data_IF_410072807641
#
_entry.id   IF_410072807641
#
_cell.length_a   1.000
_cell.length_b   1.000
_cell.length_c   1.000
_cell.angle_alpha   90.00
_cell.angle_beta   90.00
_cell.angle_gamma   90.00
#
_symmetry.space_group_name_H-M   'P 1'
#
loop_
_entity.id
_entity.type
_entity.pdbx_description
1 polymer ?
#
# COMPACT_ATOMS: atom_id res chain seq x y z
N UNK A 1 27.45 10.35 -3.87
CA UNK A 1 26.96 8.93 -4.67
C UNK A 1 24.80 8.71 -3.91
N UNK A 2 24.58 9.76 -2.74
CA UNK A 2 23.30 9.66 -2.44
C UNK A 2 22.27 10.66 -3.06
N UNK A 3 23.36 11.74 -3.64
CA UNK A 3 21.96 12.90 -4.14
C UNK A 3 21.78 12.12 -5.57
N UNK A 4 22.54 11.64 -6.37
CA UNK A 4 22.18 10.84 -7.70
C UNK A 4 20.77 9.70 -7.45
N UNK A 5 21.27 8.55 -6.20
CA UNK A 5 20.29 8.27 -5.94
C UNK A 5 18.77 8.87 -5.76
N UNK A 6 18.55 9.75 -4.92
CA UNK A 6 17.35 10.83 -4.66
C UNK A 6 17.38 11.65 -5.73
N UNK A 7 17.83 11.86 -7.28
CA UNK A 7 17.48 12.50 -7.80
C UNK A 7 16.01 12.51 -9.00
N UNK A 8 16.12 11.33 -9.05
CA UNK A 8 14.90 10.80 -9.95
C UNK A 8 13.81 10.41 -9.51
N UNK A 9 13.73 10.34 -7.79
CA UNK A 9 12.23 10.02 -6.95
C UNK A 9 12.07 11.93 -6.45
N UNK A 10 12.71 12.70 -6.77
CA UNK A 10 12.86 13.91 -6.60
C UNK A 10 12.09 15.03 -7.79
N UNK A 11 12.36 14.61 -8.80
CA UNK A 11 12.12 15.49 -10.02
C UNK A 11 10.99 14.83 -10.75
N UNK A 12 10.51 13.23 -10.47
CA UNK A 12 9.41 12.91 -11.33
C UNK A 12 8.75 11.49 -9.71
N UNK A 13 7.96 12.82 -8.71
CA UNK A 13 7.84 11.92 -7.85
C UNK A 13 6.71 10.71 -7.89
N UNK A 14 5.90 11.01 -8.62
CA UNK A 14 4.52 10.34 -9.11
C UNK A 14 4.55 9.56 -10.19
N UNK A 15 5.45 9.55 -10.88
CA UNK A 15 6.21 8.63 -11.96
C UNK A 15 7.19 7.51 -10.81
N UNK A 16 7.79 7.81 -10.72
CA UNK A 16 8.63 6.99 -9.49
C UNK A 16 7.73 6.02 -8.74
N UNK A 17 6.87 6.71 -8.13
CA UNK A 17 6.01 5.97 -7.32
C UNK A 17 5.10 4.79 -8.03
N UNK A 18 4.54 5.34 -9.18
CA UNK A 18 3.80 4.28 -9.92
C UNK A 18 4.32 2.82 -10.44
N UNK A 19 5.64 3.46 -11.30
CA UNK A 19 6.48 2.59 -12.11
C UNK A 19 7.11 1.83 -10.94
N UNK A 20 7.59 2.49 -9.11
CA UNK A 20 7.97 1.59 -8.53
C UNK A 20 6.95 0.66 -7.67
N UNK A 21 5.52 0.95 -7.44
CA UNK A 21 4.75 0.15 -6.68
C UNK A 21 4.01 -0.47 -8.08
N UNK A 22 4.47 -0.79 -9.47
CA UNK A 22 3.59 -1.58 -10.07
C UNK A 22 4.90 -2.58 -10.22
N UNK A 23 6.29 -2.33 -10.43
CA UNK A 23 7.63 -3.40 -10.32
C UNK A 23 7.21 -4.19 -9.00
N UNK A 24 7.45 -3.47 -7.89
CA UNK A 24 7.75 -3.98 -6.47
C UNK A 24 6.27 -5.00 -6.42
N UNK A 25 4.80 -4.70 -7.01
CA UNK A 25 4.15 -5.96 -7.00
C UNK A 25 3.88 -7.24 -7.92
N UNK A 26 4.55 -6.49 -8.91
CA UNK A 26 4.82 -8.10 -9.82
C UNK A 26 5.91 -8.81 -9.06
N UNK A 27 7.03 -7.68 -8.78
CA UNK A 27 8.11 -9.06 -8.44
C UNK A 27 8.24 -9.90 -6.89
N UNK A 28 6.82 -9.24 -6.42
CA UNK A 28 6.68 -10.02 -5.02
C UNK A 28 5.72 -10.74 -5.49
N UNK A 29 4.86 -10.67 -6.42
CA UNK A 29 3.96 -11.71 -7.02
C UNK A 29 4.97 -12.84 -7.39
N UNK A 30 6.00 -12.45 -8.24
CA UNK A 30 6.62 -13.74 -9.26
C UNK A 30 7.88 -14.07 -8.38
N UNK A 31 7.90 -13.77 -7.24
CA UNK A 31 8.90 -14.43 -6.01
C UNK A 31 7.89 -15.49 -5.28
N UNK A 32 6.54 -15.04 -5.07
CA UNK A 32 5.35 -15.80 -4.15
C UNK A 32 5.40 -17.38 -5.09
N UNK A 33 4.73 -17.16 -6.39
CA UNK A 33 4.91 -18.19 -7.46
C UNK A 33 5.73 -18.69 -7.31
N UNK A 34 7.45 -18.32 -7.45
CA UNK A 34 8.56 -18.99 -7.48
C UNK A 34 9.24 -19.60 -6.68
N UNK A 35 9.31 -18.99 -5.57
CA UNK A 35 10.00 -19.29 -4.72
C UNK A 35 8.83 -19.81 -3.44
N UNK A 36 7.73 -19.55 -3.22
CA UNK A 36 6.73 -20.07 -2.19
C UNK A 36 6.03 -21.06 -2.87
N UNK A 37 5.09 -20.96 -3.66
CA UNK A 37 4.23 -21.62 -4.51
C UNK A 37 5.25 -22.94 -5.09
N UNK A 38 6.05 -22.82 -6.05
CA UNK A 38 7.30 -23.69 -6.45
C UNK A 38 6.72 -23.66 -7.75
N UNK A 39 5.53 -22.74 -8.93
CA UNK A 39 5.38 -23.39 -9.67
C UNK A 39 6.23 -23.17 -10.91
N UNK A 40 6.51 -24.29 -11.88
CA UNK A 40 6.68 -24.62 -12.85
C UNK A 40 7.04 -23.44 -13.66
N UNK A 41 5.52 -22.59 -14.11
CA UNK A 41 5.14 -21.40 -15.24
C UNK A 41 5.22 -20.42 -14.33
N UNK A 42 5.09 -19.28 -14.74
CA UNK A 42 4.87 -17.91 -14.22
C UNK A 42 3.47 -17.80 -14.46
N UNK A 43 2.07 -17.17 -13.98
CA UNK A 43 0.64 -17.09 -14.08
C UNK A 43 0.93 -16.05 -14.37
N UNK A 44 1.25 -15.52 -16.03
CA UNK A 44 1.20 -13.92 -16.44
C UNK A 44 -0.09 -13.31 -16.12
N UNK A 45 -1.16 -14.53 -16.14
CA UNK A 45 -2.69 -13.17 -15.69
C UNK A 45 -2.69 -12.42 -14.40
N UNK A 46 -1.91 -13.51 -13.60
CA UNK A 46 -2.08 -13.40 -12.22
C UNK A 46 -1.35 -11.74 -12.07
N UNK A 47 0.16 -12.09 -12.00
CA UNK A 47 1.31 -11.13 -12.67
C UNK A 47 0.70 -10.04 -13.47
N UNK A 48 -0.14 -9.53 -14.46
CA UNK A 48 -0.82 -8.61 -14.92
C UNK A 48 -1.59 -7.87 -14.13
N UNK A 49 -2.67 -8.78 -13.15
CA UNK A 49 -3.70 -7.90 -12.21
C UNK A 49 -3.13 -7.52 -11.07
N UNK A 50 -1.60 -7.57 -10.61
CA UNK A 50 -0.81 -7.35 -9.36
C UNK A 50 0.19 -6.35 -10.33
N UNK A 51 0.11 -6.10 -11.41
CA UNK A 51 0.60 -5.06 -12.19
C UNK A 51 0.34 -3.57 -12.10
N UNK A 52 -1.65 -4.03 -12.43
CA UNK A 52 -2.87 -3.17 -12.53
C UNK A 52 -2.93 -2.46 -11.22
N UNK A 53 -3.04 -3.51 -10.07
CA UNK A 53 -2.93 -2.97 -8.72
C UNK A 53 -1.87 -2.26 -8.45
N UNK A 54 -0.54 -2.38 -8.29
CA UNK A 54 0.40 -1.85 -8.31
C UNK A 54 0.83 -0.49 -8.55
N UNK A 55 0.25 -0.06 -10.50
CA UNK A 55 0.29 0.79 -10.88
C UNK A 55 -0.61 1.55 -10.40
N UNK A 56 -1.81 1.37 -10.32
CA UNK A 56 -2.82 2.21 -9.73
C UNK A 56 -3.12 1.91 -7.91
N UNK A 57 -3.00 1.37 -7.69
CA UNK A 57 -3.59 1.24 -5.91
C UNK A 57 -2.39 1.75 -5.27
N UNK A 58 -1.61 1.29 -5.59
CA UNK A 58 0.12 1.06 -4.81
C UNK A 58 0.78 2.52 -5.54
N UNK A 59 0.89 2.66 -6.64
CA UNK A 59 0.61 3.27 -7.29
C UNK A 59 0.61 5.06 -7.01
N UNK A 60 -0.48 5.19 -8.12
CA UNK A 60 -0.95 6.31 -8.47
C UNK A 60 -1.96 7.09 -7.50
N UNK A 61 -3.22 5.76 -6.43
CA UNK A 61 -3.78 6.61 -5.31
C UNK A 61 -3.11 6.80 -3.95
N UNK A 62 -2.13 5.71 -3.46
CA UNK A 62 -1.48 6.38 -2.61
C UNK A 62 -0.90 7.62 -2.65
N UNK A 63 -0.20 7.63 -3.80
CA UNK A 63 0.57 8.69 -4.23
C UNK A 63 -0.08 10.01 -3.95
N UNK A 64 -1.40 10.18 -4.36
CA UNK A 64 -2.15 10.98 -4.91
C UNK A 64 -2.45 11.76 -3.26
N UNK A 65 -2.63 10.48 -2.08
CA UNK A 65 -3.29 10.63 -0.75
C UNK A 65 -2.61 11.16 -0.28
N UNK A 66 -1.09 10.25 -0.09
CA UNK A 66 0.09 10.60 0.83
C UNK A 66 0.49 12.26 0.74
N UNK A 67 0.45 12.53 -0.88
CA UNK A 67 1.03 13.47 -1.56
C UNK A 67 0.30 14.80 -1.78
N UNK A 68 -0.74 14.44 -2.27
CA UNK A 68 -2.09 15.54 -2.93
C UNK A 68 -2.05 15.97 -1.71
N UNK A 69 -3.16 14.96 -1.38
CA UNK A 69 -4.64 14.77 -0.55
C UNK A 69 -4.04 15.31 1.45
N UNK A 70 -3.39 14.64 1.84
CA UNK A 70 -2.58 15.24 2.83
C UNK A 70 -1.66 16.07 3.56
N UNK A 71 -0.89 16.59 2.27
CA UNK A 71 -0.36 17.85 2.32
C UNK A 71 -1.25 18.44 2.68
N UNK A 72 -2.61 19.10 1.31
CA UNK A 72 -3.26 19.90 1.62
C UNK A 72 -4.69 20.17 3.07
N UNK A 73 -4.51 19.03 3.16
CA UNK A 73 -5.75 18.71 5.20
C UNK A 73 -4.31 18.72 6.26
N UNK A 74 -3.44 18.46 5.81
CA UNK A 74 -2.67 18.46 6.94
C UNK A 74 -1.12 19.84 6.61
N UNK A 75 -1.75 20.88 6.63
CA UNK A 75 -0.60 22.32 6.26
C UNK A 75 0.31 21.83 7.68
N UNK A 76 1.31 21.72 7.48
CA UNK A 76 2.95 21.64 8.15
C UNK A 76 3.55 20.43 8.18
N UNK A 77 2.51 18.96 7.55
CA UNK A 77 3.26 17.95 7.55
C UNK A 77 4.36 17.47 7.28
N UNK A 78 4.99 18.46 6.01
CA UNK A 78 6.50 18.17 4.96
C UNK A 78 7.54 19.14 6.29
N UNK A 79 6.71 19.91 7.17
CA UNK A 79 7.81 20.47 7.90
C UNK A 79 7.88 19.96 9.00
N UNK A 80 7.14 19.21 9.55
CA UNK A 80 7.38 18.31 10.89
C UNK A 80 7.68 17.06 10.26
N UNK A 81 7.82 16.57 9.30
CA UNK A 81 8.74 15.55 8.80
C UNK A 81 10.24 15.53 8.81
N UNK A 82 10.51 17.08 8.96
CA UNK A 82 12.08 17.66 8.40
C UNK A 82 12.51 17.71 10.01
N UNK A 83 11.48 17.48 10.97
CA UNK A 83 12.29 18.54 12.40
C UNK A 83 13.15 17.20 12.76
N UNK A 84 14.23 18.11 13.78
CA UNK A 84 14.57 16.83 14.20
C UNK A 84 13.52 16.52 15.75
N UNK A 85 14.15 14.93 16.30
CA UNK A 85 13.04 14.36 17.15
C UNK A 85 12.87 15.16 18.32
N UNK A 86 13.57 15.70 19.61
CA UNK A 86 13.11 16.31 20.42
C UNK A 86 12.50 17.66 19.90
N UNK A 87 12.39 18.21 18.77
CA UNK A 87 11.12 19.12 17.92
C UNK A 87 10.16 18.67 18.00
N UNK A 88 10.21 17.60 17.31
CA UNK A 88 9.02 16.88 17.18
C UNK A 88 7.79 16.65 18.09
N UNK A 89 8.70 16.30 19.38
CA UNK A 89 8.15 15.67 20.93
C UNK A 89 7.54 17.37 21.40
N UNK A 90 7.90 18.21 20.72
CA UNK A 90 7.45 19.81 21.49
C UNK A 90 6.71 20.17 20.26
N UNK A 91 6.13 19.88 19.36
CA UNK A 91 5.31 20.24 18.30
C UNK A 91 3.90 19.37 18.26
N UNK A 92 2.75 20.12 19.40
CA UNK A 92 1.63 19.43 19.73
C UNK A 92 0.73 19.66 18.42
N UNK A 93 1.18 20.63 17.71
CA UNK A 93 0.02 20.71 16.32
C UNK A 93 0.40 19.89 15.28
N UNK A 94 2.04 19.39 15.00
CA UNK A 94 2.24 18.39 14.33
C UNK A 94 2.13 16.86 14.61
N UNK A 95 2.52 16.90 16.30
CA UNK A 95 1.82 15.44 16.38
C UNK A 95 0.59 15.50 16.55
N UNK A 96 -0.53 16.27 16.31
CA UNK A 96 -2.26 16.08 16.08
C UNK A 96 -2.10 15.90 15.01
N UNK A 97 -1.46 16.32 13.95
CA UNK A 97 -1.39 16.20 12.25
C UNK A 97 -0.88 14.62 12.23
N UNK A 98 0.38 14.03 12.58
CA UNK A 98 0.62 12.86 12.32
C UNK A 98 -0.24 12.16 12.97
N UNK A 99 -0.75 11.95 13.93
CA UNK A 99 -2.48 11.12 14.24
C UNK A 99 -3.58 10.92 13.41
N UNK A 100 -3.33 12.14 13.16
CA UNK A 100 -4.64 12.45 12.44
C UNK A 100 -4.39 11.62 10.67
N UNK A 101 -3.21 11.74 10.52
CA UNK A 101 -2.81 11.32 9.15
C UNK A 101 -2.66 9.86 9.18
N UNK A 102 -2.22 8.98 10.40
CA UNK A 102 -2.28 7.83 10.68
C UNK A 102 -3.58 7.04 11.02
N UNK A 103 -4.40 8.00 11.30
CA UNK A 103 -5.52 7.48 11.63
C UNK A 103 -6.60 7.40 10.39
N UNK A 104 -6.27 8.21 9.37
CA UNK A 104 -6.96 8.19 8.02
C UNK A 104 -6.77 7.41 6.73
N UNK A 105 -5.39 7.13 7.21
CA UNK A 105 -4.51 6.20 6.40
C UNK A 105 -5.42 4.48 7.02
N UNK A 106 -4.89 4.45 8.24
CA UNK A 106 -5.18 3.12 9.18
C UNK A 106 -6.91 2.52 8.86
N UNK A 107 -7.81 3.68 9.31
CA UNK A 107 -9.36 3.29 9.84
C UNK A 107 -10.32 3.76 8.08
N UNK A 108 -9.39 4.85 7.55
CA UNK A 108 -10.35 5.13 6.54
C UNK A 108 -10.00 4.48 4.67
N UNK A 109 -8.79 4.91 4.87
CA UNK A 109 -8.40 4.20 3.37
C UNK A 109 -8.24 2.92 3.24
N UNK A 110 -7.09 1.65 4.54
CA UNK A 110 -7.10 0.78 4.34
C UNK A 110 -8.43 -0.14 4.39
N UNK A 111 -9.13 0.41 5.27
CA UNK A 111 -10.64 -0.27 5.28
C UNK A 111 -11.50 -0.50 3.98
N UNK A 112 -11.50 1.35 3.27
CA UNK A 112 -12.36 1.14 2.45
C UNK A 112 -12.42 1.52 1.13
N UNK A 113 -10.72 1.52 0.66
CA UNK A 113 -10.50 1.82 -0.64
C UNK A 113 -9.56 -0.02 -0.89
N UNK A 114 -8.01 0.23 0.12
CA UNK A 114 -7.35 -0.74 -0.11
C UNK A 114 -7.44 -2.22 -0.31
N UNK A 115 -8.55 -2.80 0.90
CA UNK A 115 -8.82 -3.84 0.86
C UNK A 115 -10.09 -4.39 0.06
N UNK A 116 -11.59 -3.45 -0.53
CA UNK A 116 -11.98 -4.10 -1.65
C UNK A 116 -11.74 -3.86 -2.93
N UNK A 117 -10.68 -3.26 -2.72
CA UNK A 117 -10.04 -3.12 -4.28
C UNK A 117 -8.92 -4.65 -4.91
N UNK A 118 -8.22 -4.76 -3.02
CA UNK A 118 -7.72 -6.05 -3.04
C UNK A 118 -8.22 -7.31 -3.28
N UNK A 119 -9.52 -7.18 -2.56
CA UNK A 119 -10.49 -8.45 -2.94
C UNK A 119 -11.27 -8.64 -4.32
N UNK A 120 -11.77 -7.24 -4.81
CA UNK A 120 -12.04 -7.73 -6.12
C UNK A 120 -10.81 -7.88 -7.10
N UNK A 121 -9.54 -7.79 -6.85
CA UNK A 121 -8.47 -8.47 -7.46
C UNK A 121 -8.40 -9.85 -7.68
N UNK A 122 -8.61 -10.43 -6.12
CA UNK A 122 -8.42 -12.07 -6.30
C UNK A 122 -9.91 -12.58 -7.01
N UNK A 123 -11.02 -12.03 -6.91
CA UNK A 123 -12.44 -12.42 -7.57
C UNK A 123 -11.75 -12.14 -9.33
N UNK A 124 -11.63 -11.01 -9.78
CA UNK A 124 -10.94 -11.75 -11.18
C UNK A 124 -10.31 -12.64 -11.07
N UNK A 125 -9.10 -12.80 -10.21
CA UNK A 125 -8.13 -14.13 -10.55
C UNK A 125 -8.87 -15.36 -10.37
N UNK A 126 -9.69 -15.70 -9.48
CA UNK A 126 -10.72 -16.64 -9.94
C UNK A 126 -11.88 -16.72 -11.02
N UNK A 127 -11.67 -15.78 -11.50
CA UNK A 127 -12.52 -15.73 -12.94
C UNK A 127 -13.55 -16.52 -13.13
N UNK A 128 -14.51 -16.58 -11.87
CA UNK A 128 -16.00 -16.82 -11.89
C UNK A 128 -17.18 -16.75 -11.97
N UNK A 129 -16.87 -15.09 -12.90
CA UNK A 129 -17.45 -14.17 -13.13
C UNK A 129 -16.92 -13.31 -14.46
N UNK A 130 -17.53 -12.75 -15.22
CA UNK A 130 -17.17 -11.91 -16.13
C UNK A 130 -17.89 -10.57 -16.15
N UNK A 131 -19.00 -10.05 -15.41
CA UNK A 131 -19.65 -9.36 -14.85
C UNK A 131 -19.47 -8.29 -13.51
N UNK A 132 -18.46 -6.88 -13.96
CA UNK A 132 -17.78 -6.26 -12.89
C UNK A 132 -18.80 -5.68 -11.79
N UNK A 133 -19.85 -6.07 -11.61
CA UNK A 133 -20.93 -5.74 -10.26
C UNK A 133 -20.97 -7.09 -9.64
N UNK A 134 -21.19 -8.03 -10.40
CA UNK A 134 -20.93 -9.59 -9.53
C UNK A 134 -19.75 -9.76 -8.64
N UNK A 135 -18.57 -9.26 -9.50
CA UNK A 135 -17.33 -9.46 -8.87
C UNK A 135 -16.79 -8.40 -8.00
N UNK A 136 -17.75 -7.18 -7.94
CA UNK A 136 -17.54 -6.11 -6.72
C UNK A 136 -18.74 -6.89 -5.76
N UNK A 137 -19.61 -7.45 -5.92
CA UNK A 137 -20.53 -7.99 -4.66
C UNK A 137 -19.51 -9.09 -3.79
N UNK A 138 -19.55 -10.20 -4.93
CA UNK A 138 -18.69 -11.32 -4.31
C UNK A 138 -17.37 -10.57 -3.35
N UNK A 139 -16.71 -9.54 -4.01
CA UNK A 139 -15.77 -9.34 -2.89
C UNK A 139 -16.04 -8.55 -1.50
N UNK A 140 -17.02 -7.98 -1.72
CA UNK A 140 -17.53 -7.42 -0.58
C UNK A 140 -18.18 -8.48 0.16
N UNK A 141 -18.79 -9.37 -0.10
CA UNK A 141 -19.11 -10.34 0.32
C UNK A 141 -18.48 -11.94 1.41
N UNK A 142 -16.88 -11.47 0.65
CA UNK A 142 -15.87 -11.71 1.20
C UNK A 142 -15.20 -11.07 2.26
N UNK A 143 -15.19 -10.02 1.55
CA UNK A 143 -14.04 -9.10 3.06
C UNK A 143 -14.65 -8.55 4.08
N UNK A 144 -16.39 -8.20 4.01
CA UNK A 144 -16.85 -7.51 5.38
C UNK A 144 -16.72 -8.99 6.13
N UNK A 145 -16.85 -10.08 6.10
CA UNK A 145 -16.75 -11.11 7.37
C UNK A 145 -14.97 -11.22 7.72
N UNK A 146 -14.46 -10.95 7.05
CA UNK A 146 -12.92 -11.12 7.15
C UNK A 146 -12.16 -9.63 7.52
N UNK A 147 -12.82 -8.53 7.25
CA UNK A 147 -12.44 -7.08 7.57
C UNK A 147 -11.68 -7.24 8.97
N UNK A 148 -12.34 -8.05 10.19
CA UNK A 148 -11.79 -7.92 11.66
C UNK A 148 -10.49 -7.98 11.30
N UNK A 149 -9.94 -9.47 11.05
CA UNK A 149 -9.02 -10.07 11.06
C UNK A 149 -7.88 -9.73 10.61
N UNK A 150 -8.09 -8.97 9.17
CA UNK A 150 -7.52 -8.51 8.20
C UNK A 150 -6.97 -6.82 8.46
N UNK A 151 -7.64 -6.34 9.05
CA UNK A 151 -7.30 -5.45 9.73
C UNK A 151 -6.34 -5.13 11.23
N UNK A 152 -6.49 -6.26 11.86
CA UNK A 152 -5.86 -6.19 12.71
C UNK A 152 -4.31 -6.96 12.73
N UNK A 153 -4.51 -7.94 11.64
CA UNK A 153 -3.21 -8.31 10.97
C UNK A 153 -2.33 -6.92 10.13
N UNK A 154 -3.50 -6.12 9.64
CA UNK A 154 -2.38 -5.27 8.70
C UNK A 154 -2.19 -3.92 10.07
N UNK A 155 -3.08 -3.61 10.81
CA UNK A 155 -2.84 -2.73 12.24
C UNK A 155 -0.99 -2.73 13.12
N UNK A 156 -0.56 -4.52 13.07
CA UNK A 156 0.23 -4.72 13.68
C UNK A 156 2.00 -4.53 12.47
N UNK A 157 1.53 -4.01 11.30
CA UNK A 157 2.42 -3.60 10.66
C UNK A 157 2.21 -2.07 10.15
N UNK A 158 1.00 -1.96 9.61
CA UNK A 158 1.37 -0.79 9.17
C UNK A 158 1.19 0.50 10.45
N UNK A 159 0.33 0.48 11.39
CA UNK A 159 0.23 1.89 12.09
C UNK A 159 1.88 1.66 12.45
N UNK A 160 2.64 0.79 13.12
CA UNK A 160 4.38 1.36 13.43
C UNK A 160 4.69 2.75 12.45
N UNK A 161 4.62 1.38 11.19
CA UNK A 161 5.10 1.60 9.64
C UNK A 161 4.45 2.98 9.40
N UNK A 162 3.31 3.64 9.86
CA UNK A 162 2.91 4.91 9.12
C UNK A 162 3.26 5.54 9.99
N UNK A 163 3.52 5.41 11.14
CA UNK A 163 3.67 6.47 12.28
C UNK A 163 5.35 7.38 11.86
N UNK A 164 6.18 6.01 11.08
CA UNK A 164 7.63 6.48 10.63
C UNK A 164 7.71 6.96 9.44
N UNK A 165 6.81 6.54 8.62
CA UNK A 165 6.20 7.47 7.17
C UNK A 165 5.91 8.66 7.30
N UNK A 166 5.08 9.24 8.27
CA UNK A 166 4.44 10.33 8.42
C UNK A 166 5.55 11.09 9.29
N UNK A 167 5.75 10.89 9.84
CA UNK A 167 7.01 11.16 11.21
C UNK A 167 8.60 11.85 10.55
N UNK A 168 9.07 10.93 9.68
CA UNK A 168 9.97 10.89 9.21
C UNK A 168 10.63 10.90 7.33
N UNK A 169 9.76 10.34 6.34
CA UNK A 169 9.79 10.11 5.66
C UNK A 169 9.57 11.09 4.72
N UNK A 170 10.04 11.93 3.68
CA UNK A 170 9.86 12.81 2.78
C UNK A 170 8.64 12.89 2.37
N UNK A 171 8.15 13.68 1.71
CA UNK A 171 7.08 12.93 0.51
C UNK A 171 7.22 12.33 -0.64
N UNK A 172 7.97 12.66 -1.33
CA UNK A 172 8.23 11.79 -2.53
C UNK A 172 8.78 10.39 -2.14
N UNK A 173 9.47 10.13 -1.07
CA UNK A 173 9.67 8.86 -0.56
C UNK A 173 8.34 7.99 0.45
N UNK A 174 7.29 8.67 0.47
CA UNK A 174 6.56 7.85 0.99
C UNK A 174 5.92 6.89 0.39
N UNK A 175 5.68 6.49 -0.63
CA UNK A 175 5.24 5.80 -1.59
C UNK A 175 5.94 4.73 -1.72
N UNK A 176 7.39 5.17 -1.82
CA UNK A 176 8.34 3.87 -2.36
C UNK A 176 8.63 3.13 -0.67
N UNK A 177 8.88 3.98 0.60
CA UNK A 177 8.62 3.24 1.82
C UNK A 177 7.48 2.46 2.08
N UNK A 178 6.46 2.88 2.08
CA UNK A 178 5.04 1.86 2.36
C UNK A 178 5.46 0.73 1.25
N UNK A 179 5.55 0.71 0.01
CA UNK A 179 5.55 -0.59 -0.70
C UNK A 179 6.40 -1.14 -0.49
N UNK A 180 7.83 -0.77 0.14
CA UNK A 180 9.26 -1.58 0.62
C UNK A 180 8.27 -2.32 2.22
N UNK A 181 7.46 -1.57 2.99
CA UNK A 181 7.07 -2.08 4.03
C UNK A 181 5.93 -3.12 3.49
N UNK A 182 4.87 -3.13 2.50
CA UNK A 182 4.08 -3.72 2.04
C UNK A 182 4.89 -4.91 1.33
N UNK A 183 5.96 -5.76 0.94
CA UNK A 183 6.57 -6.46 0.71
C UNK A 183 6.41 -7.90 1.61
N UNK A 184 6.37 -7.57 3.08
CA UNK A 184 6.07 -8.42 3.73
C UNK A 184 4.80 -8.63 4.22
N UNK A 185 3.82 -7.92 3.42
CA UNK A 185 2.75 -7.56 4.12
C UNK A 185 2.13 -8.75 2.85
N UNK A 186 2.59 -8.35 1.50
CA UNK A 186 2.22 -9.54 0.58
C UNK A 186 2.35 -11.12 0.94
N UNK A 187 3.65 -11.61 1.56
CA UNK A 187 3.69 -12.77 2.25
C UNK A 187 2.66 -12.98 2.86
N UNK A 188 1.97 -11.81 4.28
CA UNK A 188 1.10 -12.59 5.27
C UNK A 188 -0.12 -12.38 4.22
N UNK A 189 -0.39 -11.67 3.45
CA UNK A 189 -1.37 -11.84 2.67
C UNK A 189 -1.46 -13.01 1.97
N UNK A 190 -0.67 -13.54 1.29
CA UNK A 190 -0.94 -14.49 0.74
C UNK A 190 -0.99 -15.89 1.64
N UNK A 191 -0.52 -15.52 3.02
CA UNK A 191 -0.74 -17.13 4.20
C UNK A 191 -2.11 -16.80 4.50
N UNK A 192 -2.61 -15.70 4.79
CA UNK A 192 -3.78 -15.41 5.33
C UNK A 192 -5.04 -15.95 4.53
N UNK A 193 -4.99 -15.71 2.87
CA UNK A 193 -6.01 -15.48 1.52
C UNK A 193 -5.72 -16.03 0.28
N UNK A 194 -3.88 -16.50 0.38
CA UNK A 194 -3.74 -17.38 -0.67
C UNK A 194 -5.03 -18.52 -0.91
N UNK A 195 -5.74 -18.68 -1.97
CA UNK A 195 -6.06 -20.50 -2.54
C UNK A 195 -5.25 -21.35 -1.96
N UNK A 196 -5.60 -21.91 -0.77
CA UNK A 196 -4.59 -23.49 -0.53
C UNK A 196 -5.23 -24.01 -1.70
N UNK A 197 -4.78 -24.51 -3.07
CA UNK A 197 -4.79 -25.80 -3.49
C UNK A 197 -5.24 -26.61 -3.15
N UNK A 198 -6.79 -27.50 -2.96
CA UNK A 198 -7.13 -28.09 -2.24
C UNK A 198 -8.65 -28.55 -3.11
#
# INVERSE_FOLDING_TARGET
>A
MWDRLCYVPRRWPFQFAVLFGGAKTVGADVYVQKVVEQADEIDTRRAMVFLGFGLIQVGAVQYTLYVSTFTRLFSGAAAFAGKPIAAKLKDGPGLRNLLKQVCLDQFVYHPLMYFPVFYTCQEILKGDSANPVEIVKRSLTKYIPNMKEDLLALWKIFIPSSIIQFSFVPLYLRVPFCASVGIFWCAILSAMRGDTKG
#
